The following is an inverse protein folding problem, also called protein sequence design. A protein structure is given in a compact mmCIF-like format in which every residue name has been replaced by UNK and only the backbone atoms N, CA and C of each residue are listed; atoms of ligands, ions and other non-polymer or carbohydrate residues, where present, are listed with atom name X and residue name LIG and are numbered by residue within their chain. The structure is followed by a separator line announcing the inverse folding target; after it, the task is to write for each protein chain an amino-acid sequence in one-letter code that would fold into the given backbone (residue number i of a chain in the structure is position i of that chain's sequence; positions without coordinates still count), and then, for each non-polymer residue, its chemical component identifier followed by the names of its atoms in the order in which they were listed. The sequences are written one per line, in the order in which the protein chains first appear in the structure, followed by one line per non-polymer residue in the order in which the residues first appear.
data_IF_315291856490
#
_entry.id   IF_315291856490
#
_cell.length_a   1.000
_cell.length_b   1.000
_cell.length_c   1.000
_cell.angle_alpha   90.00
_cell.angle_beta   90.00
_cell.angle_gamma   90.00
#
_symmetry.space_group_name_H-M   'P 1'
#
loop_
_entity.id
_entity.type
_entity.pdbx_description
1 polymer ?
#
# COMPACT_ATOMS: atom_id res chain seq x y z
N UNK A 1 -84.45 59.75 -11.31
CA UNK A 1 -83.62 60.11 -12.37
C UNK A 1 -82.06 60.26 -11.84
N UNK A 2 -82.55 61.58 -10.75
CA UNK A 2 -80.90 61.89 -10.82
C UNK A 2 -80.43 61.28 -9.23
N UNK A 3 -81.36 60.47 -7.89
CA UNK A 3 -80.88 59.82 -6.93
C UNK A 3 -80.41 58.54 -7.59
N UNK A 4 -80.94 58.07 -8.60
CA UNK A 4 -80.43 56.53 -8.83
C UNK A 4 -79.17 56.86 -9.48
N UNK A 5 -78.47 57.75 -10.31
CA UNK A 5 -77.52 57.91 -10.95
C UNK A 5 -76.55 58.78 -9.81
N UNK A 6 -77.19 59.17 -8.74
CA UNK A 6 -75.87 59.17 -6.96
C UNK A 6 -75.41 57.79 -6.87
N UNK A 7 -76.76 56.55 -6.52
CA UNK A 7 -76.58 55.64 -6.06
C UNK A 7 -75.76 54.81 -6.78
N UNK A 8 -75.81 54.66 -8.44
CA UNK A 8 -75.12 53.90 -9.16
C UNK A 8 -73.74 54.35 -9.07
N UNK A 9 -73.10 55.49 -9.53
CA UNK A 9 -71.74 55.98 -8.94
C UNK A 9 -71.40 55.64 -7.37
N UNK A 10 -72.53 55.93 -6.48
CA UNK A 10 -71.97 55.22 -4.69
C UNK A 10 -71.25 53.72 -5.00
N UNK A 11 -72.22 53.43 -5.68
CA UNK A 11 -72.02 51.56 -5.46
C UNK A 11 -70.98 50.96 -6.41
N UNK A 12 -70.73 51.79 -7.56
CA UNK A 12 -69.56 51.59 -8.11
C UNK A 12 -68.43 52.13 -7.37
N UNK A 13 -68.44 53.29 -7.07
CA UNK A 13 -67.21 53.53 -5.94
C UNK A 13 -66.51 52.60 -4.59
N UNK A 14 -67.92 52.38 -4.10
CA UNK A 14 -67.77 51.02 -2.93
C UNK A 14 -67.26 49.70 -3.71
N UNK A 15 -67.45 49.38 -4.97
CA UNK A 15 -66.87 48.08 -5.90
C UNK A 15 -65.20 48.53 -5.81
N UNK A 16 -64.86 49.61 -6.48
CA UNK A 16 -63.59 49.84 -6.66
C UNK A 16 -62.73 49.88 -5.39
N UNK A 17 -63.49 50.45 -3.89
CA UNK A 17 -62.26 50.44 -2.98
C UNK A 17 -62.40 49.30 -2.10
N UNK A 18 -63.90 48.19 -2.52
CA UNK A 18 -63.46 46.97 -2.48
C UNK A 18 -62.28 46.38 -3.20
N UNK A 19 -62.22 46.40 -4.20
CA UNK A 19 -61.03 45.54 -4.99
C UNK A 19 -60.02 46.27 -5.12
N UNK A 20 -59.27 47.22 -4.27
CA UNK A 20 -58.33 48.44 -4.28
C UNK A 20 -58.09 47.10 -2.48
N UNK A 21 -58.95 46.89 -1.73
CA UNK A 21 -58.02 46.63 -0.70
C UNK A 21 -58.32 45.00 -0.45
N UNK A 22 -58.81 44.19 -1.52
CA UNK A 22 -58.88 43.44 -1.70
C UNK A 22 -57.46 42.87 -2.47
N UNK A 23 -56.80 43.23 -3.71
CA UNK A 23 -56.08 43.82 -4.44
C UNK A 23 -54.39 43.98 -3.22
N UNK A 24 -54.60 45.25 -2.61
CA UNK A 24 -53.56 45.49 -1.42
C UNK A 24 -53.35 44.04 -0.54
N UNK A 25 -54.29 43.51 -0.10
CA UNK A 25 -54.11 42.41 0.99
C UNK A 25 -53.71 41.58 0.12
N UNK A 26 -53.71 40.96 -0.89
CA UNK A 26 -53.04 40.09 -1.97
C UNK A 26 -51.95 40.59 -2.14
N UNK A 27 -51.38 41.27 -2.39
CA UNK A 27 -50.52 42.24 -2.67
C UNK A 27 -49.24 42.26 -1.37
N UNK A 28 -49.84 42.38 -0.25
CA UNK A 28 -49.46 42.08 1.14
C UNK A 28 -48.62 40.68 1.33
N UNK A 29 -49.37 39.71 1.22
CA UNK A 29 -49.52 37.64 1.46
C UNK A 29 -48.09 37.45 0.74
N UNK A 30 -47.97 38.05 -0.99
CA UNK A 30 -47.11 38.18 -2.17
C UNK A 30 -45.72 38.25 -1.44
N UNK A 31 -45.95 39.44 -0.92
CA UNK A 31 -44.92 39.76 -0.59
C UNK A 31 -43.58 39.32 0.79
N UNK A 32 -44.66 38.78 1.38
CA UNK A 32 -44.58 37.89 3.14
C UNK A 32 -44.03 36.57 1.96
N UNK A 33 -44.74 36.14 1.17
CA UNK A 33 -44.10 34.66 0.75
C UNK A 33 -43.11 34.32 -0.16
N UNK A 34 -42.59 35.89 -0.45
CA UNK A 34 -41.60 36.19 -1.54
C UNK A 34 -40.16 36.17 -0.80
N UNK A 35 -40.29 36.90 0.73
CA UNK A 35 -39.33 37.34 1.48
C UNK A 35 -39.25 35.58 2.03
N UNK A 36 -40.27 35.20 2.48
CA UNK A 36 -39.77 33.87 3.08
C UNK A 36 -39.29 32.63 2.11
N UNK A 37 -39.10 32.81 1.07
CA UNK A 37 -38.77 32.13 0.00
C UNK A 37 -37.36 32.62 -0.11
N UNK A 38 -37.17 33.50 -0.57
CA UNK A 38 -35.83 34.46 -0.70
C UNK A 38 -35.15 33.98 1.13
N UNK A 39 -35.53 34.00 2.15
CA UNK A 39 -35.11 33.21 3.46
C UNK A 39 -34.26 31.91 2.99
N UNK A 40 -35.43 31.36 2.58
CA UNK A 40 -34.96 29.66 2.24
C UNK A 40 -34.11 29.65 1.03
N UNK A 41 -33.89 30.05 0.25
CA UNK A 41 -33.15 30.20 -0.98
C UNK A 41 -31.39 30.79 -0.33
N UNK A 42 -31.46 31.75 0.71
CA UNK A 42 -30.27 31.57 1.01
C UNK A 42 -29.80 30.59 2.02
N UNK A 43 -30.83 29.99 2.50
CA UNK A 43 -30.05 28.98 3.64
C UNK A 43 -29.48 27.76 2.75
N UNK A 44 -30.07 27.56 1.65
CA UNK A 44 -29.95 26.79 1.10
C UNK A 44 -29.03 27.18 0.29
N UNK A 45 -28.64 27.41 -0.50
CA UNK A 45 -27.16 28.40 -0.91
C UNK A 45 -26.38 28.11 0.34
N UNK A 46 -26.06 28.62 1.31
CA UNK A 46 -25.08 28.39 2.56
C UNK A 46 -24.87 27.02 2.59
N UNK A 47 -25.97 25.85 2.42
CA UNK A 47 -26.05 24.78 2.92
C UNK A 47 -25.01 23.96 1.52
N UNK A 48 -25.57 24.29 0.39
CA UNK A 48 -24.82 23.86 -0.78
C UNK A 48 -23.10 24.47 -0.66
N UNK A 49 -23.02 25.51 -0.63
CA UNK A 49 -21.70 26.02 -0.41
C UNK A 49 -20.71 25.13 0.90
N UNK A 50 -21.19 24.91 2.15
CA UNK A 50 -20.68 24.11 3.19
C UNK A 50 -20.52 22.58 2.31
N UNK A 51 -21.50 22.01 1.61
CA UNK A 51 -20.92 20.87 1.06
C UNK A 51 -19.82 20.74 -0.21
N UNK A 52 -19.95 22.03 -0.88
CA UNK A 52 -18.68 22.14 -2.00
C UNK A 52 -17.28 22.24 -1.26
N UNK A 53 -17.90 23.19 -0.04
CA UNK A 53 -16.02 23.04 0.75
C UNK A 53 -16.06 21.80 1.21
N UNK A 54 -16.53 21.48 1.89
CA UNK A 54 -16.23 19.31 2.60
C UNK A 54 -16.00 18.77 1.29
N UNK A 55 -17.06 18.61 0.43
CA UNK A 55 -16.19 17.67 -0.69
C UNK A 55 -14.61 18.41 -2.07
N UNK A 56 -14.86 19.52 -1.94
CA UNK A 56 -12.97 19.98 -1.84
C UNK A 56 -11.86 19.62 -1.04
N UNK A 57 -12.04 19.78 0.82
CA UNK A 57 -11.56 19.18 1.57
C UNK A 57 -10.97 18.14 0.92
N UNK A 58 -12.25 16.79 0.90
CA UNK A 58 -12.05 14.91 0.61
C UNK A 58 -11.21 15.01 -0.54
N UNK A 59 -11.67 15.60 -1.89
CA UNK A 59 -10.89 15.20 -2.73
C UNK A 59 -9.31 15.70 -2.61
N UNK A 60 -9.07 16.71 -1.62
CA UNK A 60 -7.67 17.59 -1.98
C UNK A 60 -6.84 16.13 -1.21
N UNK A 61 -7.43 15.95 0.44
CA UNK A 61 -6.69 14.84 0.74
C UNK A 61 -6.63 12.87 -0.20
N UNK A 62 -7.29 13.10 -0.73
CA UNK A 62 -7.53 12.00 -1.19
C UNK A 62 -6.60 11.77 -3.32
N UNK A 63 -6.27 13.44 -4.00
CA UNK A 63 -5.23 13.52 -4.23
C UNK A 63 -3.61 13.63 -4.19
N UNK A 64 -3.59 13.90 -2.48
CA UNK A 64 -2.41 13.71 -1.74
C UNK A 64 -2.12 12.07 -1.54
N UNK A 65 -3.30 11.57 -0.89
CA UNK A 65 -2.83 9.75 -1.02
C UNK A 65 -2.37 9.37 -2.59
N UNK A 66 -3.27 9.51 -2.94
CA UNK A 66 -3.18 9.24 -4.50
C UNK A 66 -1.37 9.03 -4.80
N UNK A 67 -0.92 10.84 -4.57
CA UNK A 67 1.02 11.06 -5.24
C UNK A 67 1.48 10.14 -4.00
N UNK A 68 0.71 10.29 -3.15
CA UNK A 68 1.89 9.35 -2.17
C UNK A 68 2.12 7.91 -3.07
N UNK A 69 0.87 7.26 -2.94
CA UNK A 69 0.73 5.82 -3.33
C UNK A 69 1.77 5.58 -5.02
N UNK A 70 1.83 6.70 -5.31
CA UNK A 70 2.69 6.31 -7.03
C UNK A 70 3.86 6.66 -6.49
N UNK A 71 4.42 7.44 -5.40
CA UNK A 71 5.72 8.00 -5.14
C UNK A 71 6.30 6.28 -4.77
N UNK A 72 5.17 5.51 -3.71
CA UNK A 72 5.94 4.47 -3.37
C UNK A 72 5.92 3.38 -4.37
N UNK A 73 5.13 3.60 -5.53
CA UNK A 73 5.14 2.05 -6.56
C UNK A 73 6.47 2.38 -7.71
N UNK A 74 7.13 4.39 -7.57
CA UNK A 74 8.01 4.07 -8.15
C UNK A 74 9.29 4.17 -7.96
N UNK A 75 9.42 4.34 -6.40
CA UNK A 75 10.36 3.53 -5.50
C UNK A 75 10.44 2.25 -5.18
N UNK A 76 9.31 1.64 -5.36
CA UNK A 76 9.52 -0.41 -5.46
C UNK A 76 9.90 -0.24 -6.72
N UNK A 77 9.41 0.08 -7.70
CA UNK A 77 10.50 -0.30 -9.37
C UNK A 77 11.70 -0.18 -9.49
N UNK A 78 12.09 0.90 -9.12
CA UNK A 78 13.66 1.39 -8.71
C UNK A 78 14.50 0.25 -8.15
N UNK A 79 14.05 0.06 -6.60
CA UNK A 79 14.46 -1.06 -5.75
C UNK A 79 14.49 -2.18 -6.50
N UNK A 80 13.51 -2.74 -7.38
CA UNK A 80 13.23 -3.60 -7.50
C UNK A 80 14.57 -4.27 -9.13
N UNK A 81 14.37 -2.69 -9.76
CA UNK A 81 15.60 -2.70 -11.05
C UNK A 81 17.15 -2.92 -10.22
N UNK A 82 17.38 -2.35 -9.45
CA UNK A 82 18.69 -2.38 -8.67
C UNK A 82 18.99 -4.26 -8.06
N UNK A 83 17.49 -4.66 -7.53
CA UNK A 83 18.33 -6.11 -7.09
C UNK A 83 18.27 -6.95 -8.52
N UNK A 84 17.62 -6.45 -9.46
CA UNK A 84 17.81 -7.58 -10.82
C UNK A 84 18.91 -7.48 -11.30
N UNK A 85 19.61 -5.98 -11.14
CA UNK A 85 21.34 -5.73 -11.83
C UNK A 85 21.96 -6.27 -11.06
N UNK A 86 22.01 -6.29 -9.69
CA UNK A 86 22.85 -7.03 -8.70
C UNK A 86 22.74 -8.68 -8.94
N UNK A 87 21.50 -9.14 -9.04
CA UNK A 87 21.53 -11.09 -9.59
C UNK A 87 22.47 -10.89 -10.51
N UNK A 88 21.93 -10.31 -11.75
CA UNK A 88 22.87 -10.25 -13.01
C UNK A 88 24.52 -10.13 -12.92
N UNK A 89 24.56 -8.96 -12.43
CA UNK A 89 26.21 -9.41 -12.09
C UNK A 89 26.81 -10.35 -11.22
N UNK A 90 25.88 -10.72 -10.31
CA UNK A 90 26.53 -12.17 -9.89
C UNK A 90 26.63 -13.00 -10.55
N UNK A 91 25.64 -13.32 -11.35
CA UNK A 91 25.04 -14.67 -12.44
C UNK A 91 26.53 -14.65 -13.65
N UNK A 92 26.51 -13.39 -13.97
CA UNK A 92 27.75 -13.36 -14.99
C UNK A 92 29.60 -13.70 -14.10
N UNK A 93 29.43 -13.01 -12.92
CA UNK A 93 30.40 -13.38 -12.51
C UNK A 93 31.23 -15.03 -11.93
N UNK A 94 29.60 -15.72 -11.76
CA UNK A 94 29.92 -16.74 -11.42
C UNK A 94 29.78 -17.67 -12.73
N UNK A 95 29.62 -17.35 -13.79
CA UNK A 95 30.22 -17.86 -15.64
C UNK A 95 31.33 -17.30 -15.49
N UNK A 96 31.99 -16.31 -15.24
CA UNK A 96 33.21 -16.40 -15.28
C UNK A 96 34.48 -17.13 -14.29
N UNK A 97 33.75 -17.60 -12.97
CA UNK A 97 34.50 -19.02 -12.34
C UNK A 97 34.57 -19.60 -13.01
N UNK A 98 33.52 -20.29 -13.60
CA UNK A 98 32.98 -21.74 -14.52
C UNK A 98 34.08 -22.12 -15.41
N UNK A 99 34.78 -20.99 -16.09
CA UNK A 99 35.50 -21.31 -17.34
C UNK A 99 37.12 -21.54 -16.60
N UNK A 100 37.47 -21.41 -15.40
CA UNK A 100 38.57 -21.69 -14.90
C UNK A 100 38.56 -23.37 -14.38
N UNK A 101 39.86 -24.53 -15.12
CA UNK A 101 39.51 -25.53 -13.90
C UNK A 101 39.63 -25.53 -12.67
N UNK A 102 38.76 -25.92 -11.82
CA UNK A 102 38.72 -26.18 -10.64
C UNK A 102 39.14 -27.42 -10.07
N UNK A 103 40.28 -27.14 -9.25
CA UNK A 103 40.58 -28.72 -8.51
C UNK A 103 40.41 -28.71 -6.85
N UNK A 104 39.39 -28.79 -6.58
CA UNK A 104 38.73 -28.65 -5.16
C UNK A 104 37.91 -28.90 -4.73
N UNK A 105 37.60 -30.41 -3.82
CA UNK A 105 36.83 -31.25 -3.04
C UNK A 105 36.31 -30.55 -1.97
N UNK A 106 35.06 -30.87 -2.61
CA UNK A 106 34.08 -29.82 -1.36
C UNK A 106 33.17 -31.13 -0.65
N UNK A 107 33.44 -31.33 0.27
CA UNK A 107 32.60 -32.53 1.42
C UNK A 107 31.65 -31.41 1.81
N UNK A 108 30.16 -30.94 1.48
CA UNK A 108 29.59 -30.29 3.00
C UNK A 108 28.40 -31.85 3.17
N UNK A 109 28.05 -31.97 4.60
CA UNK A 109 27.17 -32.88 5.17
C UNK A 109 26.06 -31.49 4.81
N UNK A 110 24.89 -32.32 4.34
CA UNK A 110 23.65 -31.25 4.48
C UNK A 110 21.85 -32.07 5.04
N UNK A 111 21.52 -31.34 6.24
CA UNK A 111 20.62 -32.33 6.36
C UNK A 111 19.57 -31.08 5.50
N UNK A 112 19.31 -31.10 4.27
CA UNK A 112 18.23 -30.51 3.28
C UNK A 112 17.03 -30.89 3.22
N UNK A 113 15.72 -30.20 3.35
CA UNK A 113 14.76 -30.74 2.63
C UNK A 113 14.41 -30.78 1.65
N UNK A 114 13.79 -31.89 0.83
CA UNK A 114 13.69 -31.75 -0.68
C UNK A 114 13.73 -31.34 -1.49
N UNK A 115 14.06 -29.68 -1.58
CA UNK A 115 14.45 -29.17 -2.44
C UNK A 115 15.55 -27.90 -1.86
N UNK A 116 16.57 -28.68 -0.55
CA UNK A 116 17.93 -27.52 -0.32
C UNK A 116 17.77 -26.71 0.52
N UNK A 117 16.09 -25.65 0.64
CA UNK A 117 16.36 -24.70 1.43
C UNK A 117 15.57 -25.14 3.06
N UNK A 118 15.99 -24.13 4.22
CA UNK A 118 15.56 -24.42 5.58
C UNK A 118 14.64 -22.74 5.54
N UNK A 119 13.97 -22.85 6.82
CA UNK A 119 13.14 -21.98 7.21
C UNK A 119 14.04 -20.75 7.13
N UNK A 120 13.91 -19.55 6.87
CA UNK A 120 14.91 -18.68 7.62
C UNK A 120 15.50 -17.88 8.97
N UNK A 121 14.24 -19.24 10.14
CA UNK A 121 14.43 -18.58 11.39
C UNK A 121 13.81 -19.63 11.95
N UNK A 122 14.27 -20.65 13.20
CA UNK A 122 14.17 -21.31 13.94
C UNK A 122 12.26 -21.58 14.62
N UNK A 123 12.17 -19.91 15.11
CA UNK A 123 11.16 -19.51 16.04
C UNK A 123 9.99 -19.47 15.29
N UNK A 124 9.24 -19.49 13.96
CA UNK A 124 7.85 -19.78 13.50
C UNK A 124 7.93 -20.29 12.12
N UNK A 125 6.72 -20.41 11.86
CA UNK A 125 6.29 -21.65 10.56
C UNK A 125 5.30 -20.78 10.09
N UNK A 126 5.15 -19.26 11.04
CA UNK A 126 3.99 -18.71 10.59
C UNK A 126 4.02 -17.51 9.41
N UNK A 127 3.51 -17.91 7.99
CA UNK A 127 3.20 -16.91 7.45
C UNK A 127 1.80 -15.65 7.29
N UNK A 128 2.18 -14.92 7.70
CA UNK A 128 1.56 -13.47 8.03
C UNK A 128 1.10 -13.45 6.43
N UNK A 129 2.02 -13.45 5.46
CA UNK A 129 0.84 -12.44 4.21
C UNK A 129 1.93 -13.21 3.58
N UNK A 130 1.47 -14.24 2.62
CA UNK A 130 1.58 -14.96 1.26
C UNK A 130 2.43 -14.59 -0.29
N UNK A 131 3.68 -15.11 -0.90
CA UNK A 131 3.30 -14.53 -2.26
C UNK A 131 2.63 -14.59 -2.91
N UNK A 132 2.06 -13.06 -3.76
CA UNK A 132 0.93 -13.84 -4.65
C UNK A 132 0.12 -12.15 -4.57
N UNK A 133 -0.81 -12.47 -5.52
CA UNK A 133 -2.30 -10.96 -5.64
C UNK A 133 -2.38 -11.49 -3.80
N UNK A 134 -3.05 -9.62 -3.65
CA UNK A 134 -3.28 -9.87 -2.12
C UNK A 134 -3.83 -8.71 -1.97
N UNK A 135 -5.45 -8.46 -1.73
CA UNK A 135 -5.50 -7.43 -0.94
C UNK A 135 -5.25 -6.83 0.31
N UNK A 136 -4.09 -5.69 0.54
CA UNK A 136 -3.37 -4.70 1.44
C UNK A 136 -4.76 -3.51 1.73
N UNK A 137 -5.12 -3.75 2.96
CA UNK A 137 -6.13 -2.72 3.55
C UNK A 137 -5.68 -1.58 3.59
N UNK A 138 -4.40 -1.06 3.32
CA UNK A 138 -3.89 -0.08 2.97
C UNK A 138 -3.45 0.62 1.48
N UNK A 139 -3.09 0.01 0.24
CA UNK A 139 -2.77 -0.18 -0.64
C UNK A 139 -4.09 -0.68 -1.98
N UNK A 140 -4.89 -1.15 -1.61
CA UNK A 140 -6.00 -2.43 -2.22
C UNK A 140 -5.13 -3.29 -2.86
N UNK A 141 -5.56 -3.93 -3.67
CA UNK A 141 -4.74 -4.66 -4.57
C UNK A 141 -3.47 -4.86 -5.06
N UNK A 142 -2.72 -5.70 -4.48
CA UNK A 142 -1.09 -5.45 -4.59
C UNK A 142 -0.74 -7.15 -5.31
N UNK A 143 0.46 -6.50 -5.93
CA UNK A 143 1.27 -8.18 -5.80
C UNK A 143 2.49 -8.05 -4.90
N UNK A 144 2.49 -9.19 -3.72
CA UNK A 144 3.23 -9.32 -3.01
C UNK A 144 4.83 -10.27 -3.65
N UNK A 145 5.83 -9.85 -3.48
CA UNK A 145 6.50 -10.47 -4.07
C UNK A 145 7.83 -11.11 -3.11
N UNK A 146 7.19 -11.16 -2.37
CA UNK A 146 7.74 -12.46 -0.99
C UNK A 146 6.93 -13.08 -0.14
N UNK A 147 7.31 -13.64 0.90
CA UNK A 147 6.58 -14.11 1.94
C UNK A 147 6.81 -13.54 3.23
N UNK A 148 5.72 -13.23 4.28
CA UNK A 148 5.62 -12.36 5.16
C UNK A 148 6.23 -13.18 6.02
N UNK A 149 7.25 -13.60 7.19
CA UNK A 149 7.45 -14.73 8.21
C UNK A 149 6.82 -13.85 9.50
N UNK A 150 5.76 -14.03 10.29
CA UNK A 150 5.12 -13.47 11.45
C UNK A 150 6.99 -13.69 12.93
N UNK A 151 7.64 -12.91 13.14
CA UNK A 151 8.76 -13.41 14.02
C UNK A 151 8.94 -11.74 15.36
N UNK A 152 9.08 -11.93 16.10
CA UNK A 152 9.30 -10.91 16.89
C UNK A 152 10.87 -10.51 16.64
N UNK A 153 10.71 -9.20 16.79
CA UNK A 153 12.01 -8.09 16.95
C UNK A 153 13.13 -8.67 17.79
N UNK A 154 14.32 -8.68 16.85
CA UNK A 154 15.23 -9.08 17.47
C UNK A 154 15.54 -10.80 16.97
N UNK A 155 14.37 -11.58 16.35
CA UNK A 155 14.53 -12.35 16.03
C UNK A 155 15.36 -12.85 14.98
N UNK A 156 16.54 -14.51 15.36
CA UNK A 156 17.74 -14.73 14.76
C UNK A 156 17.22 -14.66 12.79
N UNK A 157 17.45 -14.16 11.89
CA UNK A 157 17.26 -14.43 10.53
C UNK A 157 18.56 -15.17 10.08
N UNK A 158 17.75 -16.11 9.53
CA UNK A 158 19.34 -17.46 9.35
C UNK A 158 19.46 -17.88 7.29
N UNK A 159 20.80 -17.83 7.24
CA UNK A 159 20.67 -18.27 5.66
C UNK A 159 20.02 -19.83 5.56
N UNK A 160 18.85 -19.09 4.28
CA UNK A 160 17.94 -20.47 3.86
C UNK A 160 18.60 -21.58 3.15
N UNK A 161 19.86 -20.96 2.53
CA UNK A 161 20.99 -22.10 1.94
C UNK A 161 22.51 -21.88 2.02
N UNK A 162 23.76 -22.43 1.95
CA UNK A 162 24.44 -21.78 1.52
C UNK A 162 25.14 -20.61 0.23
N UNK A 163 25.54 -19.71 0.65
CA UNK A 163 25.70 -19.09 -0.74
C UNK A 163 26.53 -18.02 -0.17
N UNK A 164 26.96 -17.08 -1.33
CA UNK A 164 27.51 -15.55 -1.06
C UNK A 164 26.64 -14.37 -0.88
N UNK A 165 26.71 -13.59 0.02
CA UNK A 165 26.41 -12.61 0.00
C UNK A 165 26.39 -11.07 -0.94
N UNK A 166 25.80 -11.29 -1.45
CA UNK A 166 26.02 -9.81 -2.68
C UNK A 166 25.04 -8.62 -2.16
N UNK A 167 24.69 -8.51 -1.37
CA UNK A 167 24.06 -7.26 -0.51
C UNK A 167 23.80 -7.55 0.86
N UNK A 168 24.71 -6.47 1.52
CA UNK A 168 24.09 -6.50 2.92
C UNK A 168 24.15 -4.81 3.80
N UNK A 169 22.54 -4.38 3.93
CA UNK A 169 22.39 -3.01 4.61
C UNK A 169 21.19 -2.55 4.22
N UNK A 170 21.10 -1.22 4.17
CA UNK A 170 19.66 -0.38 3.38
C UNK A 170 19.56 -0.80 1.73
N UNK A 171 18.01 -1.27 1.88
CA UNK A 171 17.99 -1.21 0.47
C UNK A 171 16.37 -0.78 0.35
N UNK A 172 15.77 0.42 0.03
CA UNK A 172 15.05 1.29 0.26
C UNK A 172 13.72 0.39 0.95
N UNK A 173 12.96 -0.12 0.34
CA UNK A 173 11.69 -0.29 0.75
C UNK A 173 11.46 -1.74 1.66
N UNK A 174 12.81 -2.66 0.94
CA UNK A 174 12.84 -3.52 1.91
C UNK A 174 13.64 -3.62 3.28
N UNK A 175 13.97 -1.68 3.70
CA UNK A 175 14.73 -1.43 4.53
C UNK A 175 15.87 -1.60 5.09
N UNK A 176 16.80 -2.59 6.12
CA UNK A 176 17.64 -3.45 6.51
C UNK A 176 17.20 -4.62 5.34
N UNK A 177 18.19 -4.83 4.53
CA UNK A 177 18.14 -6.48 3.99
C UNK A 177 19.90 -6.89 3.98
N UNK A 178 19.34 -8.50 3.72
CA UNK A 178 20.49 -9.46 3.02
C UNK A 178 20.09 -10.06 2.07
N UNK A 179 21.25 -9.86 0.85
CA UNK A 179 20.90 -11.29 0.01
C UNK A 179 22.38 -11.57 -0.44
N UNK A 180 21.36 -13.31 -0.34
CA UNK A 180 22.49 -14.49 -1.02
C UNK A 180 22.04 -15.00 -1.75
N UNK A 181 23.25 -15.03 -2.73
CA UNK A 181 23.23 -15.91 -4.04
C UNK A 181 23.70 -17.26 -3.82
N UNK A 182 23.12 -18.60 -4.40
CA UNK A 182 23.39 -19.86 -3.89
C UNK A 182 24.02 -20.56 -5.29
N UNK A 183 24.43 -21.30 -5.21
CA UNK A 183 24.85 -22.32 -6.26
C UNK A 183 24.38 -22.84 -7.36
N UNK A 184 22.48 -22.95 -7.07
CA UNK A 184 22.10 -23.52 -8.08
C UNK A 184 20.95 -22.31 -8.99
N UNK A 185 21.72 -21.07 -8.86
CA UNK A 185 21.13 -19.94 -9.66
C UNK A 185 19.81 -19.11 -9.16
N UNK A 186 19.60 -19.40 -8.10
CA UNK A 186 18.53 -18.96 -6.61
C UNK A 186 19.26 -17.86 -6.11
N UNK A 187 18.28 -16.43 -5.45
CA UNK A 187 18.86 -15.78 -5.22
C UNK A 187 17.93 -15.55 -3.83
N UNK A 188 18.54 -15.30 -2.33
CA UNK A 188 17.64 -15.28 -1.63
C UNK A 188 17.89 -13.71 -1.01
N UNK A 189 16.25 -12.94 -0.81
CA UNK A 189 16.49 -11.88 0.29
C UNK A 189 15.84 -11.79 1.05
N UNK A 190 16.24 -11.47 2.49
CA UNK A 190 15.89 -11.01 3.73
C UNK A 190 15.62 -9.55 3.93
N UNK A 191 14.22 -9.46 4.48
CA UNK A 191 14.14 -8.00 4.11
C UNK A 191 13.72 -7.20 6.18
N UNK A 192 13.10 -6.16 6.06
CA UNK A 192 12.95 -5.27 7.34
C UNK A 192 13.61 -5.69 8.93
N UNK A 193 15.00 -6.12 8.55
CA UNK A 193 15.94 -6.20 9.58
C UNK A 193 16.41 -5.70 10.70
N UNK A 194 16.42 -5.42 12.06
CA UNK A 194 16.64 -4.67 12.62
C UNK A 194 18.05 -4.19 12.56
N UNK A 195 19.13 -5.44 12.11
CA UNK A 195 20.58 -5.57 12.38
C UNK A 195 21.01 -6.54 11.60
N UNK A 196 22.64 -6.26 10.67
CA UNK A 196 23.27 -7.65 10.18
C UNK A 196 24.63 -7.76 10.23
N UNK A 197 24.91 -9.13 10.60
CA UNK A 197 26.62 -9.52 10.76
C UNK A 197 27.10 -10.22 9.66
N UNK A 198 26.98 -9.81 8.26
CA UNK A 198 27.30 -10.31 7.71
C UNK A 198 28.32 -9.75 6.37
N UNK A 199 28.75 -9.42 5.50
CA UNK A 199 29.04 -8.30 4.55
C UNK A 199 29.30 -9.02 3.23
N UNK A 200 28.82 -8.36 2.11
CA UNK A 200 28.99 -8.36 0.90
C UNK A 200 30.67 -9.70 0.53
N UNK A 201 30.31 -9.90 -0.02
CA UNK A 201 31.41 -10.80 -1.03
C UNK A 201 31.52 -12.50 0.37
N UNK A 202 31.29 -12.53 1.53
CA UNK A 202 30.90 -13.48 2.24
C UNK A 202 30.26 -14.10 1.91
N UNK A 203 31.09 -15.60 2.12
CA UNK A 203 30.28 -16.97 1.76
C UNK A 203 29.81 -17.46 3.08
N UNK A 204 28.30 -17.97 3.05
CA UNK A 204 27.63 -17.99 4.68
C UNK A 204 27.12 -19.70 4.06
N UNK A 205 27.21 -20.58 5.37
CA UNK A 205 26.68 -22.00 5.55
C UNK A 205 25.32 -21.75 5.66
N UNK A 206 24.41 -22.94 5.09
CA UNK A 206 23.09 -22.91 5.36
C UNK A 206 22.76 -22.80 7.05
N UNK A 207 21.95 -22.14 7.46
CA UNK A 207 21.53 -22.08 8.96
C UNK A 207 22.36 -21.11 10.13
N UNK A 208 23.35 -20.52 9.24
CA UNK A 208 23.81 -19.46 10.00
C UNK A 208 23.22 -18.13 10.17
N UNK A 209 23.52 -17.08 11.37
CA UNK A 209 22.92 -16.02 11.49
C UNK A 209 23.47 -15.38 10.81
N UNK A 210 22.45 -14.58 10.00
CA UNK A 210 23.05 -13.14 9.12
C UNK A 210 22.33 -11.82 9.58
N UNK A 211 21.53 -11.70 10.64
CA UNK A 211 21.44 -10.96 11.24
C UNK A 211 19.91 -10.87 12.08
N UNK A 212 19.18 -9.98 12.43
CA UNK A 212 18.10 -10.16 13.24
C UNK A 212 16.94 -9.16 12.85
N UNK A 213 15.67 -10.12 12.58
CA UNK A 213 14.49 -9.54 12.20
C UNK A 213 14.14 -8.25 13.31
N UNK A 214 13.13 -7.23 12.26
CA UNK A 214 12.75 -6.25 13.08
C UNK A 214 11.93 -5.49 11.85
N UNK A 215 11.52 -4.43 11.52
CA UNK A 215 10.79 -3.78 11.12
C UNK A 215 10.91 -2.25 10.24
N UNK A 216 11.98 -2.50 9.84
CA UNK A 216 13.00 -1.57 8.70
C UNK A 216 12.17 -1.28 7.51
N UNK A 217 12.39 -0.08 6.91
CA UNK A 217 11.64 0.01 5.61
C UNK A 217 10.40 0.01 5.38
N UNK A 218 10.03 -1.03 4.28
CA UNK A 218 7.96 -0.45 4.31
C UNK A 218 7.49 -1.53 5.05
N UNK A 219 7.64 -1.41 6.36
CA UNK A 219 7.21 -2.57 7.21
C UNK A 219 5.86 -1.92 8.50
N UNK A 220 4.63 -2.66 7.95
CA UNK A 220 3.22 -2.34 9.74
C UNK A 220 3.77 -2.89 11.01
N UNK A 221 4.65 -3.62 10.88
CA UNK A 221 5.51 -4.46 12.10
C UNK A 221 6.47 -5.66 12.51
N UNK A 222 7.04 -6.19 13.07
CA UNK A 222 7.78 -7.27 12.76
C UNK A 222 7.74 -8.08 12.46
N UNK A 223 8.61 -8.50 10.81
CA UNK A 223 8.65 -9.95 10.41
C UNK A 223 9.55 -10.04 9.50
N UNK A 224 9.96 -11.38 9.15
CA UNK A 224 10.77 -11.57 8.35
C UNK A 224 10.00 -11.23 6.70
N UNK A 225 10.35 -10.61 5.98
CA UNK A 225 9.82 -10.51 4.42
C UNK A 225 11.07 -11.50 3.39
N UNK A 226 10.71 -12.60 2.93
CA UNK A 226 11.57 -13.68 2.72
C UNK A 226 11.49 -13.81 0.86
N UNK A 227 11.82 -13.15 0.38
CA UNK A 227 11.89 -13.28 -1.30
C UNK A 227 12.84 -14.52 -2.01
N UNK A 228 12.59 -15.03 -2.97
CA UNK A 228 13.01 -15.79 -3.42
C UNK A 228 13.41 -15.09 -5.20
N UNK A 229 14.44 -15.04 -5.49
CA UNK A 229 15.08 -14.75 -7.20
C UNK A 229 14.91 -16.51 -7.85
N UNK A 230 14.92 -16.50 -9.31
CA UNK A 230 15.14 -17.32 -9.85
C UNK A 230 15.17 -16.58 -11.64
N UNK A 231 16.39 -16.56 -11.93
CA UNK A 231 17.23 -16.09 -13.14
C UNK A 231 16.45 -14.57 -12.98
N UNK A 232 16.36 -13.85 -11.98
CA UNK A 232 15.96 -12.19 -12.07
C UNK A 232 14.74 -12.13 -11.42
N UNK A 233 13.57 -13.18 -11.68
CA UNK A 233 12.23 -13.14 -11.56
C UNK A 233 12.02 -13.62 -10.19
N UNK A 234 10.81 -13.20 -9.09
CA UNK A 234 10.52 -13.83 -8.27
C UNK A 234 9.67 -14.97 -8.09
N UNK A 235 10.14 -15.82 -6.99
CA UNK A 235 9.42 -17.06 -7.41
C UNK A 235 8.54 -16.86 -5.63
N UNK A 236 7.42 -18.43 -5.79
CA UNK A 236 6.81 -17.95 -4.46
C UNK A 236 7.59 -18.91 -3.78
N UNK A 237 8.24 -18.62 -2.51
CA UNK A 237 9.62 -19.27 -1.51
C UNK A 237 8.45 -20.35 -0.46
N UNK A 238 7.56 -20.06 -0.69
CA UNK A 238 6.57 -21.18 0.26
C UNK A 238 6.61 -22.61 -0.37
N UNK A 239 6.77 -22.64 -1.55
CA UNK A 239 7.23 -23.79 -2.57
C UNK A 239 8.95 -24.51 -2.33
N UNK A 240 9.50 -23.78 -1.56
CA UNK A 240 10.63 -24.39 -1.04
C UNK A 240 10.69 -24.35 0.45
N UNK A 241 9.36 -23.76 1.58
CA UNK A 241 9.78 -24.39 2.60
C UNK A 241 9.16 -24.82 3.21
N UNK A 242 8.86 -25.86 3.33
CA UNK A 242 8.05 -26.74 4.01
C UNK A 242 7.16 -26.63 4.95
N UNK A 243 5.86 -26.99 5.20
CA UNK A 243 5.18 -27.51 6.51
C UNK A 243 4.96 -25.90 7.18
N UNK A 244 4.57 -25.07 6.21
CA UNK A 244 3.89 -23.89 6.97
C UNK A 244 2.82 -23.62 7.20
N UNK A 245 2.27 -22.93 8.36
CA UNK A 245 0.90 -22.22 9.21
C UNK A 245 0.77 -20.86 8.48
N UNK A 246 -0.65 -20.86 7.33
CA UNK A 246 -1.03 -19.77 7.07
C UNK A 246 -1.93 -19.01 8.16
N UNK A 247 -2.13 -17.95 8.05
CA UNK A 247 -3.15 -16.99 9.14
C UNK A 247 -4.58 -17.27 8.47
N UNK A 248 -5.01 -17.44 8.98
CA UNK A 248 -6.84 -17.70 8.56
C UNK A 248 -7.11 -16.38 8.39
N UNK A 249 -7.36 -15.18 7.86
CA UNK A 249 -8.16 -14.17 7.36
C UNK A 249 -9.66 -14.24 7.60
#
# INVERSE_FOLDING_TARGET
ARMDFVNEIMDHDRQVIQQLQDTRRQLTEDKAALEQQKTELVSTRQELQSQITAASALISEYEQSEAGHQEMLDQAAEDEARIQELIRKQQQQQQQQQQKPNNGNSNSGSNSSANGYIWPTNATRLVSSPYGWRNCPYHGREFHNGSDIAASWGTAVLAANSGTVIQAGWNGGYGISVMIAHSDGITTLYGHMSDWNVSEGQTVSQGEVIGWCGSTGNSTGPHIHYTMYKNGETINSLDYLPGYVAYDW
#
